data_IF_161293300894
#
_entry.id   IF_161293300894
#
_cell.length_a   1.000
_cell.length_b   1.000
_cell.length_c   1.000
_cell.angle_alpha   90.00
_cell.angle_beta   90.00
_cell.angle_gamma   90.00
#
_symmetry.space_group_name_H-M   'P 1'
#
loop_
_entity.id
_entity.type
_entity.pdbx_description
1 polymer ?
#
# COMPACT_ATOMS: atom_id res chain seq x y z
N UNK A 1 37.24 -1.68 -17.66
CA UNK A 1 36.19 -2.11 -18.17
C UNK A 1 34.58 -1.78 -17.81
N UNK A 2 34.12 -1.14 -18.52
CA UNK A 2 32.54 -1.15 -18.70
C UNK A 2 31.96 -1.24 -17.09
N UNK A 3 31.89 0.46 -16.84
CA UNK A 3 30.59 1.16 -16.13
C UNK A 3 29.63 1.54 -17.10
N UNK A 4 29.01 0.33 -18.00
CA UNK A 4 27.79 0.96 -19.05
C UNK A 4 26.57 0.87 -17.84
N UNK A 5 26.32 2.19 -18.04
CA UNK A 5 24.82 2.63 -17.36
C UNK A 5 24.01 1.73 -18.09
N UNK A 6 23.31 0.44 -17.00
CA UNK A 6 21.96 -0.12 -17.68
C UNK A 6 21.28 0.73 -17.73
N UNK A 7 20.29 0.84 -19.00
CA UNK A 7 19.40 1.85 -19.06
C UNK A 7 17.87 1.10 -18.37
N UNK A 8 17.41 1.79 -17.98
CA UNK A 8 16.07 1.76 -16.66
C UNK A 8 15.04 1.42 -17.97
N UNK A 9 14.33 0.62 -17.39
CA UNK A 9 13.17 -0.05 -18.65
C UNK A 9 12.13 0.79 -18.15
N UNK A 10 11.23 1.26 -18.88
CA UNK A 10 9.68 1.93 -18.24
C UNK A 10 8.97 0.46 -17.98
N UNK A 11 8.80 -0.52 -17.98
CA UNK A 11 7.94 -1.08 -17.52
C UNK A 11 8.29 -1.51 -16.26
N UNK A 12 9.11 -0.93 -15.72
CA UNK A 12 9.56 -1.05 -14.34
C UNK A 12 8.64 -0.43 -13.19
N UNK A 13 7.71 0.77 -14.34
CA UNK A 13 6.77 1.58 -13.24
C UNK A 13 5.59 0.71 -13.13
N UNK A 14 5.46 -0.54 -13.74
CA UNK A 14 4.46 -1.36 -13.62
C UNK A 14 4.84 -2.25 -12.59
N UNK A 15 4.37 -1.87 -11.36
CA UNK A 15 4.50 -2.97 -10.06
C UNK A 15 3.72 -4.16 -10.53
N UNK A 16 4.81 -5.26 -10.56
CA UNK A 16 3.89 -7.03 -10.06
C UNK A 16 4.51 -7.32 -8.70
N UNK A 17 5.23 -6.58 -8.18
CA UNK A 17 5.55 -7.40 -6.75
C UNK A 17 5.88 -5.88 -5.95
N UNK A 18 5.10 -5.82 -4.69
CA UNK A 18 5.16 -4.74 -4.00
C UNK A 18 6.09 -5.19 -2.75
N UNK A 19 7.60 -4.77 -2.51
CA UNK A 19 8.42 -5.28 -1.17
C UNK A 19 7.77 -4.33 0.14
N UNK A 20 7.86 -5.19 0.55
CA UNK A 20 6.84 -4.90 2.32
C UNK A 20 8.10 -4.71 2.97
N UNK A 21 8.08 -3.07 3.93
CA UNK A 21 9.52 -2.95 4.63
C UNK A 21 9.31 -4.00 6.07
N UNK A 22 10.63 -4.24 6.58
CA UNK A 22 10.80 -5.12 7.61
C UNK A 22 10.06 -4.18 8.54
N UNK A 23 9.72 -5.26 9.75
CA UNK A 23 8.68 -5.37 10.84
C UNK A 23 9.46 -4.15 11.88
N UNK A 24 10.60 -4.05 11.59
CA UNK A 24 11.31 -2.92 12.61
C UNK A 24 11.77 -1.69 12.31
N UNK A 25 11.09 -1.64 11.25
CA UNK A 25 10.84 -0.23 9.99
C UNK A 25 9.42 0.37 10.58
N UNK A 26 8.67 -1.17 10.77
CA UNK A 26 6.88 -0.38 11.04
C UNK A 26 6.45 -1.33 12.39
N UNK A 27 6.70 -0.34 13.26
CA UNK A 27 6.39 -0.97 14.56
C UNK A 27 4.87 -1.16 15.25
N UNK A 28 4.96 -2.54 16.19
CA UNK A 28 3.52 -2.63 16.42
C UNK A 28 4.06 -2.62 18.23
N UNK A 29 3.38 -1.36 19.22
CA UNK A 29 3.69 -1.66 20.32
C UNK A 29 2.73 -1.34 21.35
N UNK A 30 2.87 -2.20 22.38
CA UNK A 30 2.09 -2.92 23.12
C UNK A 30 2.06 -1.33 23.66
N UNK A 31 0.64 -1.02 24.84
CA UNK A 31 0.71 -0.14 25.51
C UNK A 31 0.10 -0.99 26.64
N UNK A 32 -0.04 -0.63 27.71
CA UNK A 32 -0.36 -1.18 28.60
C UNK A 32 -2.19 -1.45 28.61
N UNK A 33 -2.60 -2.23 29.29
CA UNK A 33 -4.46 -2.52 28.89
C UNK A 33 -3.94 -3.13 28.22
N UNK A 34 -3.54 -4.05 27.45
CA UNK A 34 -3.70 -4.75 26.04
C UNK A 34 -3.93 -3.98 24.87
N UNK A 35 -4.02 -2.85 24.60
CA UNK A 35 -3.67 -1.98 23.58
C UNK A 35 -2.68 -1.84 22.91
N UNK A 36 -2.28 -1.70 21.80
CA UNK A 36 -1.76 -2.19 20.62
C UNK A 36 -1.46 -0.23 19.54
N UNK A 37 -0.16 0.11 19.85
CA UNK A 37 0.05 1.53 19.03
C UNK A 37 0.70 0.71 17.39
N UNK A 38 -0.38 1.00 16.44
CA UNK A 38 0.12 0.85 14.94
C UNK A 38 0.85 1.59 13.94
N UNK A 39 2.07 1.26 13.65
CA UNK A 39 2.38 2.66 12.10
C UNK A 39 0.83 2.61 11.15
N UNK A 40 1.06 3.85 10.95
CA UNK A 40 -0.18 3.96 10.39
C UNK A 40 0.30 3.52 8.39
N UNK A 41 1.49 3.17 8.30
CA UNK A 41 1.91 2.23 7.11
C UNK A 41 1.56 0.78 6.94
N UNK A 42 1.32 -0.13 8.43
CA UNK A 42 0.80 -1.15 8.52
C UNK A 42 -1.08 -1.35 7.99
N UNK A 43 -1.57 -0.04 8.44
CA UNK A 43 -3.09 0.02 7.86
C UNK A 43 -2.78 -0.06 6.67
N UNK A 44 -2.03 0.99 5.48
CA UNK A 44 -2.22 0.93 4.35
C UNK A 44 -1.76 -0.56 3.68
N UNK A 45 -0.70 -1.11 4.48
CA UNK A 45 -0.30 -2.39 4.01
C UNK A 45 -1.01 -3.42 4.04
N UNK A 46 -2.08 -3.69 5.27
CA UNK A 46 -3.08 -4.18 5.19
C UNK A 46 -4.43 -4.42 4.43
N UNK A 47 -4.25 -2.54 3.55
CA UNK A 47 -5.53 -2.73 2.68
C UNK A 47 -5.19 -2.87 1.61
N UNK A 48 -4.04 -2.68 0.66
CA UNK A 48 -3.20 -3.54 -0.29
C UNK A 48 -3.55 -5.37 -0.41
N UNK A 49 -2.79 -5.85 0.56
CA UNK A 49 -3.42 -7.22 0.99
C UNK A 49 -4.74 -7.80 0.88
N UNK A 50 -5.58 -6.94 1.96
CA UNK A 50 -6.85 -7.38 1.75
C UNK A 50 -7.27 -7.28 -0.25
N UNK A 51 -6.94 -6.24 -0.57
CA UNK A 51 -7.50 -5.83 -1.77
C UNK A 51 -6.90 -6.97 -3.28
N UNK A 52 -5.80 -7.36 -2.47
CA UNK A 52 -4.79 -8.55 -3.49
C UNK A 52 -5.59 -9.67 -3.22
N UNK A 53 -5.98 -10.28 -2.69
CA UNK A 53 -6.64 -11.44 -1.74
C UNK A 53 -7.85 -10.99 -2.29
N UNK A 54 -8.41 -10.33 -2.37
CA UNK A 54 -10.41 -10.55 -2.42
C UNK A 54 -10.17 -10.60 -4.29
N UNK A 55 -9.15 -9.82 -4.77
CA UNK A 55 -9.23 -9.79 -6.49
C UNK A 55 -8.64 -11.03 -6.72
N UNK A 56 -7.74 -11.83 -6.09
CA UNK A 56 -7.45 -12.97 -6.77
C UNK A 56 -8.65 -14.37 -6.27
N UNK A 57 -9.58 -14.18 -5.29
CA UNK A 57 -11.03 -14.98 -4.74
C UNK A 57 -11.75 -14.84 -5.81
N UNK A 58 -12.03 -12.73 -6.36
CA UNK A 58 -13.20 -12.94 -7.38
C UNK A 58 -12.83 -13.27 -8.96
N UNK A 59 -11.25 -13.60 -8.82
CA UNK A 59 -11.06 -14.33 -10.26
C UNK A 59 -11.21 -15.68 -10.42
N UNK A 60 -10.51 -16.16 -9.49
CA UNK A 60 -10.94 -17.89 -8.62
C UNK A 60 -12.48 -18.26 -8.96
N UNK A 61 -13.41 -17.28 -8.71
CA UNK A 61 -14.59 -17.35 -8.31
C UNK A 61 -15.37 -17.00 -9.84
N UNK A 62 -14.46 -16.60 -10.98
CA UNK A 62 -14.96 -16.35 -11.89
C UNK A 62 -16.39 -15.31 -12.21
N UNK A 63 -16.07 -14.04 -11.02
CA UNK A 63 -17.16 -13.00 -11.24
C UNK A 63 -17.11 -12.24 -12.11
N UNK A 64 -18.36 -11.25 -12.35
CA UNK A 64 -18.22 -10.47 -13.42
C UNK A 64 -17.50 -9.13 -13.64
N UNK A 65 -16.69 -9.53 -14.69
CA UNK A 65 -16.22 -8.05 -15.20
C UNK A 65 -16.14 -7.04 -14.69
N UNK A 66 -17.44 -6.54 -14.43
CA UNK A 66 -17.34 -5.15 -13.54
C UNK A 66 -16.89 -5.22 -12.36
N UNK A 67 -17.18 -6.53 -11.38
CA UNK A 67 -16.53 -6.60 -10.39
C UNK A 67 -15.21 -6.68 -10.13
N UNK A 68 -14.53 -7.12 -11.26
CA UNK A 68 -12.97 -7.47 -11.02
C UNK A 68 -12.73 -6.16 -11.70
N UNK A 69 -12.99 -5.24 -12.53
CA UNK A 69 -12.33 -3.80 -12.98
C UNK A 69 -12.85 -3.32 -11.56
N UNK A 70 -13.81 -3.05 -10.84
CA UNK A 70 -13.76 -2.60 -9.96
C UNK A 70 -13.00 -2.68 -8.61
N UNK A 71 -12.63 -4.24 -8.51
CA UNK A 71 -11.50 -4.20 -7.61
C UNK A 71 -9.93 -4.32 -7.67
N UNK A 72 -9.68 -4.14 -9.13
CA UNK A 72 -8.21 -4.12 -10.01
C UNK A 72 -8.58 -2.46 -9.58
N UNK A 73 -9.31 -1.50 -9.76
CA UNK A 73 -9.91 0.19 -9.11
C UNK A 73 -9.20 -0.37 -8.16
N UNK A 74 -10.12 -0.40 -6.96
CA UNK A 74 -9.77 -0.24 -5.58
C UNK A 74 -8.13 -0.81 -5.03
N UNK A 75 -7.40 -1.67 -5.47
CA UNK A 75 -6.14 -2.21 -5.37
C UNK A 75 -5.16 -1.10 -5.71
N UNK A 76 -5.50 -0.63 -7.29
CA UNK A 76 -4.86 0.34 -7.29
C UNK A 76 -4.73 1.37 -6.34
N UNK A 77 -6.02 2.06 -5.57
CA UNK A 77 -5.88 3.31 -5.18
C UNK A 77 -5.34 2.88 -3.86
N UNK A 78 -5.33 1.40 -3.39
CA UNK A 78 -4.71 1.17 -2.58
C UNK A 78 -3.52 1.42 -2.44
N UNK A 79 -2.81 1.01 -3.44
CA UNK A 79 -1.00 1.19 -3.95
C UNK A 79 -0.69 2.57 -3.74
N UNK A 80 -1.47 3.57 -4.80
CA UNK A 80 -1.20 4.74 -4.49
C UNK A 80 -0.96 5.47 -3.01
N UNK A 81 -2.28 5.25 -1.93
CA UNK A 81 -2.29 5.37 -0.96
C UNK A 81 -0.77 5.48 -0.25
N UNK A 82 -0.15 3.75 -0.23
CA UNK A 82 0.87 2.96 0.60
C UNK A 82 1.88 4.21 -0.41
N UNK A 83 2.10 4.53 -1.45
CA UNK A 83 3.19 5.31 -1.21
C UNK A 83 3.13 7.01 -1.18
N UNK A 84 2.06 7.30 -1.59
CA UNK A 84 1.57 8.75 -1.46
C UNK A 84 0.45 8.72 -1.18
N UNK A 85 0.06 9.03 0.07
CA UNK A 85 -1.84 9.23 0.85
C UNK A 85 -2.00 10.77 0.52
N UNK A 86 -0.64 11.65 0.41
CA UNK A 86 -1.34 12.82 0.46
C UNK A 86 -1.82 13.26 -0.99
N UNK A 87 -1.67 12.71 -1.62
CA UNK A 87 -1.29 13.06 -3.66
C UNK A 87 -2.86 13.57 -4.17
N UNK A 88 -3.87 12.90 -3.45
CA UNK A 88 -5.39 12.34 -3.54
C UNK A 88 -6.05 13.44 -3.03
N UNK A 89 -7.28 13.85 -3.40
CA UNK A 89 -8.11 14.75 -2.77
C UNK A 89 -9.04 14.18 -1.38
N UNK A 90 -8.86 13.16 -1.80
CA UNK A 90 -9.31 12.12 -0.53
C UNK A 90 -8.52 10.71 0.05
N UNK A 91 -7.24 12.11 0.56
CA UNK A 91 -6.41 10.43 1.58
C UNK A 91 -7.84 9.61 2.05
N UNK A 92 -6.71 8.77 2.33
CA UNK A 92 -7.02 7.71 3.31
C UNK A 92 -7.04 7.70 4.67
N UNK A 93 -7.99 7.88 5.38
CA UNK A 93 -7.97 7.91 6.94
C UNK A 93 -8.24 6.81 7.70
N UNK A 94 -7.30 7.09 9.01
CA UNK A 94 -7.51 6.25 10.26
C UNK A 94 -8.61 6.45 11.11
N UNK A 95 -8.85 5.51 12.10
CA UNK A 95 -10.02 5.44 13.12
C UNK A 95 -10.07 7.13 13.75
N UNK A 96 -8.98 8.11 13.67
CA UNK A 96 -8.99 9.25 14.56
C UNK A 96 -9.62 10.47 13.04
N UNK A 97 -9.98 9.58 12.01
CA UNK A 97 -10.30 10.96 10.61
C UNK A 97 -8.85 11.53 10.53
N UNK A 98 -7.82 11.15 10.47
CA UNK A 98 -6.64 11.28 10.33
C UNK A 98 -6.41 11.04 9.22
N UNK A 99 -5.69 11.50 8.27
CA UNK A 99 -5.30 10.90 6.76
C UNK A 99 -3.64 9.80 7.48
N UNK A 100 -3.71 8.77 7.21
CA UNK A 100 -2.61 7.74 7.28
C UNK A 100 -1.27 8.74 6.61
N UNK A 101 -0.47 8.50 7.14
CA UNK A 101 1.11 8.63 6.52
C UNK A 101 1.33 7.55 5.89
N UNK A 102 2.19 7.76 4.81
CA UNK A 102 2.39 7.24 3.69
C UNK A 102 3.98 6.85 3.52
N UNK A 103 4.67 6.37 2.50
CA UNK A 103 6.08 6.04 2.61
C UNK A 103 6.27 6.81 2.35
N UNK A 104 5.96 7.96 1.26
CA UNK A 104 6.51 9.06 0.74
C UNK A 104 6.67 10.34 1.96
N UNK A 105 5.83 10.26 2.99
CA UNK A 105 5.70 11.23 3.87
C UNK A 105 6.36 10.62 5.17
N UNK A 106 7.22 9.39 5.65
CA UNK A 106 8.10 9.11 6.02
C UNK A 106 9.42 9.58 5.39
N UNK A 107 9.19 10.00 4.74
CA UNK A 107 10.99 9.95 3.81
C UNK A 107 11.01 11.68 4.22
N UNK A 108 9.95 12.64 3.81
CA UNK A 108 10.17 13.71 3.57
C UNK A 108 10.70 14.59 4.77
N UNK A 109 10.85 14.39 5.87
CA UNK A 109 11.42 14.53 6.81
C UNK A 109 10.43 15.40 7.42
N UNK A 110 11.17 16.53 8.38
CA UNK A 110 10.48 17.53 9.28
C UNK A 110 10.90 18.53 8.63
#
# INVERSE_FOLDING_TARGET
DSDEAVPNRPEWMMITNLPVLPPDLRPLVALDGGKFAVSDVNDLYRRVINRNTRLKKLIELDAPEIIIRNEKRMLQEAVDALFDNGRRANAVKGANKRPLKSLSEIIKGK
#
